data_IF_727369858585
#
_entry.id   IF_727369858585
#
_cell.length_a   1.000
_cell.length_b   1.000
_cell.length_c   1.000
_cell.angle_alpha   90.00
_cell.angle_beta   90.00
_cell.angle_gamma   90.00
#
_symmetry.space_group_name_H-M   'P 1'
#
loop_
_entity.id
_entity.type
_entity.pdbx_description
1 polymer ?
#
# COMPACT_ATOMS: atom_id res chain seq x y z
N UNK A 1 -17.09 -3.02 4.66
CA UNK A 1 -16.05 -3.34 3.89
C UNK A 1 -14.41 -2.80 4.24
N UNK A 2 -13.67 -4.00 3.67
CA UNK A 2 -12.28 -3.67 3.88
C UNK A 2 -11.17 -2.67 3.06
N UNK A 3 -10.57 -1.99 3.60
CA UNK A 3 -9.31 -1.27 2.91
C UNK A 3 -7.80 -1.62 3.18
N UNK A 4 -7.30 -1.65 2.51
CA UNK A 4 -5.82 -1.51 2.88
C UNK A 4 -5.26 -0.03 2.81
N UNK A 5 -4.38 -0.24 3.86
CA UNK A 5 -3.91 1.30 4.24
C UNK A 5 -2.33 1.21 3.83
N UNK A 6 -1.85 0.57 3.03
CA UNK A 6 -0.69 0.47 2.39
C UNK A 6 0.05 0.02 3.32
N UNK A 7 -0.04 -0.57 4.16
CA UNK A 7 1.05 -1.26 5.54
C UNK A 7 1.09 -3.02 4.92
N UNK A 8 2.16 -3.64 4.34
CA UNK A 8 2.35 -4.44 4.19
C UNK A 8 3.63 -5.22 4.62
N UNK A 9 3.26 -6.55 5.04
CA UNK A 9 4.65 -7.56 5.44
C UNK A 9 4.96 -8.82 4.22
N UNK A 10 6.45 -8.49 4.17
CA UNK A 10 6.54 -9.16 3.04
C UNK A 10 7.84 -10.19 3.29
N UNK A 11 7.64 -11.50 2.75
CA UNK A 11 9.32 -12.81 2.84
C UNK A 11 10.48 -11.78 1.74
N UNK A 12 11.45 -12.03 2.35
CA UNK A 12 12.64 -11.19 1.43
C UNK A 12 12.34 -11.88 0.15
N UNK A 13 11.73 -12.92 -0.51
CA UNK A 13 12.11 -13.45 -1.87
C UNK A 13 10.38 -12.71 -2.64
N UNK A 14 9.30 -12.14 -1.94
CA UNK A 14 8.56 -11.13 -2.59
C UNK A 14 9.59 -10.07 -3.28
N UNK A 15 10.74 -9.39 -2.77
CA UNK A 15 11.33 -8.09 -2.91
C UNK A 15 11.50 -8.25 -4.25
N UNK A 16 12.31 -9.52 -4.88
CA UNK A 16 12.63 -10.34 -6.18
C UNK A 16 11.73 -10.02 -7.06
N UNK A 17 10.32 -11.02 -6.45
CA UNK A 17 9.19 -10.68 -7.78
C UNK A 17 8.68 -8.71 -7.95
N UNK A 18 8.71 -8.25 -7.02
CA UNK A 18 8.16 -6.98 -7.01
C UNK A 18 9.20 -5.82 -8.26
N UNK A 19 10.67 -6.35 -8.13
CA UNK A 19 11.80 -5.97 -8.86
C UNK A 19 11.67 -6.10 -10.45
N UNK A 20 10.93 -7.57 -10.55
CA UNK A 20 10.30 -8.16 -11.94
C UNK A 20 9.91 -7.34 -12.31
N UNK A 21 8.52 -7.03 -11.65
CA UNK A 21 7.54 -6.63 -12.24
C UNK A 21 7.12 -5.34 -12.08
N UNK A 22 8.35 -4.74 -11.57
CA UNK A 22 8.41 -3.07 -11.93
C UNK A 22 9.51 -3.00 -13.46
N UNK A 23 10.44 -3.56 -13.22
CA UNK A 23 11.43 -3.98 -14.52
C UNK A 23 10.48 -4.12 -16.05
N UNK A 24 9.51 -5.13 -15.56
CA UNK A 24 8.99 -5.42 -16.94
C UNK A 24 7.92 -4.03 -17.16
N UNK A 25 7.39 -3.64 -16.33
CA UNK A 25 6.99 -2.42 -16.05
C UNK A 25 7.10 -1.03 -16.81
N UNK A 26 8.19 -1.12 -16.64
CA UNK A 26 9.00 0.05 -16.75
C UNK A 26 9.27 0.32 -18.98
N UNK A 27 9.35 -1.45 -19.09
CA UNK A 27 9.53 -1.74 -20.64
C UNK A 27 8.66 -1.50 -21.39
N UNK A 28 7.32 -1.75 -21.04
CA UNK A 28 6.26 -1.86 -21.19
C UNK A 28 5.62 -0.15 -21.69
N UNK A 29 5.74 0.49 -20.49
CA UNK A 29 5.11 1.79 -20.54
C UNK A 29 6.82 2.94 -20.90
N UNK A 30 7.61 2.63 -21.40
CA UNK A 30 8.56 3.42 -21.40
C UNK A 30 8.12 4.94 -21.66
N UNK A 31 7.13 5.16 -22.69
CA UNK A 31 6.85 6.43 -23.06
C UNK A 31 5.62 7.33 -22.31
N UNK A 32 5.51 7.05 -21.49
CA UNK A 32 4.07 6.95 -20.66
C UNK A 32 4.96 7.60 -19.24
N UNK A 33 4.70 8.90 -19.06
CA UNK A 33 5.68 9.75 -18.19
C UNK A 33 4.75 9.56 -16.83
N UNK A 34 3.50 9.39 -16.65
CA UNK A 34 2.42 9.86 -15.63
C UNK A 34 1.96 8.42 -14.96
N UNK A 35 1.84 7.26 -15.47
CA UNK A 35 1.45 6.00 -15.50
C UNK A 35 2.71 5.47 -14.09
N UNK A 36 1.59 4.70 -13.16
CA UNK A 36 2.26 4.52 -12.10
C UNK A 36 2.25 2.63 -12.01
N UNK A 37 3.31 2.19 -11.14
CA UNK A 37 2.99 0.61 -11.14
C UNK A 37 2.76 0.61 -9.32
N UNK A 38 0.93 0.81 -9.24
CA UNK A 38 0.77 0.97 -7.85
C UNK A 38 0.66 -0.77 -7.76
N UNK A 39 1.14 -1.25 -6.22
CA UNK A 39 1.28 -2.13 -5.85
C UNK A 39 0.04 -2.85 -5.18
N UNK A 40 -1.39 -2.47 -5.33
CA UNK A 40 -2.76 -3.07 -4.87
C UNK A 40 -2.76 -3.50 -6.44
N UNK A 41 -2.77 -3.11 -7.27
CA UNK A 41 -2.83 -3.24 -8.44
C UNK A 41 -2.15 -5.05 -8.71
N UNK A 42 -0.80 -4.58 -8.85
CA UNK A 42 0.32 -5.72 -9.15
C UNK A 42 -0.37 -7.13 -7.96
N UNK A 43 -0.92 -6.45 -6.77
CA UNK A 43 -1.13 -7.85 -6.11
C UNK A 43 -2.20 -8.77 -5.85
N UNK A 44 -3.39 -7.76 -6.56
CA UNK A 44 -4.54 -8.10 -7.26
C UNK A 44 -3.50 -9.40 -8.15
N UNK A 45 -3.23 -8.89 -9.58
CA UNK A 45 -2.79 -9.70 -10.29
C UNK A 45 -1.83 -11.10 -10.16
N UNK A 46 -1.24 -10.91 -8.95
CA UNK A 46 -0.47 -11.79 -8.30
C UNK A 46 -1.39 -13.21 -7.55
N UNK A 47 -2.47 -12.56 -6.95
CA UNK A 47 -3.19 -13.29 -6.23
C UNK A 47 -4.45 -14.18 -6.77
N UNK A 48 -4.71 -13.83 -8.24
CA UNK A 48 -5.19 -13.88 -9.08
C UNK A 48 -4.63 -15.04 -9.77
N UNK A 49 -3.26 -14.79 -10.36
CA UNK A 49 -2.65 -16.23 -10.35
C UNK A 49 -1.86 -17.27 -9.23
N UNK A 50 -2.72 -17.21 -8.66
CA UNK A 50 -2.15 -18.08 -7.46
C UNK A 50 -0.53 -18.26 -7.09
N UNK A 51 -0.09 -17.18 -7.71
CA UNK A 51 1.66 -17.52 -7.34
C UNK A 51 1.80 -16.52 -6.01
N UNK A 52 0.84 -15.91 -5.21
CA UNK A 52 1.23 -16.01 -3.37
C UNK A 52 -0.41 -15.76 -3.00
N UNK A 53 0.14 -16.21 -2.01
CA UNK A 53 -1.26 -15.97 -0.53
C UNK A 53 -0.64 -15.04 0.17
N UNK A 54 -1.87 -14.17 0.29
CA UNK A 54 -1.87 -12.94 1.41
C UNK A 54 -2.93 -13.22 2.80
N UNK A 55 -2.27 -13.09 3.92
CA UNK A 55 -3.15 -13.34 5.14
C UNK A 55 -3.27 -11.51 5.54
N UNK A 56 -5.00 -11.65 6.13
CA UNK A 56 -5.12 -10.35 6.41
C UNK A 56 -5.20 -9.77 7.93
N UNK A 57 -4.69 -8.54 8.45
CA UNK A 57 -4.63 -8.90 9.90
C UNK A 57 -5.36 -7.59 9.67
N UNK A 58 -6.80 -7.56 10.56
CA UNK A 58 -7.37 -6.34 10.46
C UNK A 58 -6.64 -5.72 11.73
N UNK A 59 -6.86 -4.24 11.88
CA UNK A 59 -6.55 -3.63 12.71
C UNK A 59 -7.53 -3.31 13.72
N UNK A 60 -7.40 -3.30 15.13
CA UNK A 60 -8.10 -2.49 15.92
C UNK A 60 -8.44 -1.34 16.18
N UNK A 61 -7.00 -0.77 15.97
CA UNK A 61 -7.35 0.57 15.50
C UNK A 61 -7.49 1.40 14.79
N UNK A 62 -8.07 2.57 15.30
CA UNK A 62 -8.35 3.87 14.07
C UNK A 62 -7.17 4.17 13.17
N UNK A 63 -7.04 4.22 12.19
CA UNK A 63 -6.20 4.78 11.23
C UNK A 63 -6.28 6.34 11.26
N UNK A 64 -5.54 6.78 11.08
CA UNK A 64 -5.78 8.94 10.97
C UNK A 64 -4.28 8.78 10.06
N UNK A 65 -5.22 9.74 9.49
CA UNK A 65 -4.02 11.00 8.29
C UNK A 65 -4.55 12.26 7.79
N UNK A 66 -3.68 12.43 7.11
CA UNK A 66 -3.94 13.77 6.40
C UNK A 66 -4.12 14.05 5.60
N UNK A 67 -5.08 14.34 4.69
CA UNK A 67 -5.55 13.52 3.19
C UNK A 67 -6.01 15.60 2.42
N UNK A 68 -7.15 15.66 3.33
CA UNK A 68 -7.35 17.03 3.41
C UNK A 68 -7.26 17.87 4.17
N UNK A 69 -7.60 19.02 4.08
CA UNK A 69 -7.25 20.79 4.63
C UNK A 69 -8.25 20.94 5.90
N UNK A 70 -7.44 20.65 7.27
CA UNK A 70 -8.12 20.69 8.27
C UNK A 70 -8.17 19.25 9.26
N UNK A 71 -7.43 18.18 8.42
CA UNK A 71 -7.20 17.03 8.91
C UNK A 71 -6.29 16.94 10.20
N UNK A 72 -5.05 17.91 10.01
CA UNK A 72 -4.58 18.79 10.69
C UNK A 72 -4.72 18.81 12.20
N UNK A 73 -5.92 19.61 12.35
CA UNK A 73 -6.18 20.31 13.82
C UNK A 73 -7.45 18.46 14.51
N UNK A 74 -7.54 17.94 13.61
CA UNK A 74 -8.04 16.51 14.26
C UNK A 74 -7.08 15.66 14.92
N UNK A 75 -5.89 15.36 14.44
CA UNK A 75 -4.79 14.98 14.14
C UNK A 75 -4.20 15.63 15.47
N UNK A 76 -3.51 16.59 15.36
CA UNK A 76 -3.08 17.27 16.76
C UNK A 76 -3.55 16.93 17.53
N UNK A 77 -5.26 17.54 17.80
CA UNK A 77 -5.74 16.97 18.96
C UNK A 77 -5.83 15.47 19.32
N UNK A 78 -5.98 14.77 18.79
CA UNK A 78 -6.12 13.08 19.24
C UNK A 78 -4.70 12.72 19.65
N UNK A 79 -3.27 13.58 19.07
CA UNK A 79 -1.65 13.30 19.41
C UNK A 79 -2.06 13.90 20.93
N UNK A 80 -2.53 15.17 20.64
CA UNK A 80 -1.95 15.41 22.72
C UNK A 80 -2.88 14.81 23.74
N UNK A 81 -3.72 13.82 23.10
CA UNK A 81 -4.91 13.23 23.87
C UNK A 81 -4.07 11.90 24.28
N UNK A 82 -3.32 11.36 23.67
CA UNK A 82 -2.19 10.13 23.50
C UNK A 82 -0.50 10.27 24.47
N UNK A 83 -0.34 11.29 24.46
CA UNK A 83 1.19 11.89 24.86
C UNK A 83 0.68 12.05 26.58
N UNK A 84 1.10 10.91 27.06
CA UNK A 84 1.01 11.00 28.75
C UNK A 84 2.54 11.71 29.30
#
# INVERSE_FOLDING_TARGET
MFCSMTCFGFHPEVVGVLDDILTKFKEEHKEDRKIECLLPNQFSKLLENERFKMKLYPAEEQHNGLTAPGDEDVVKKMLSEKII
#
